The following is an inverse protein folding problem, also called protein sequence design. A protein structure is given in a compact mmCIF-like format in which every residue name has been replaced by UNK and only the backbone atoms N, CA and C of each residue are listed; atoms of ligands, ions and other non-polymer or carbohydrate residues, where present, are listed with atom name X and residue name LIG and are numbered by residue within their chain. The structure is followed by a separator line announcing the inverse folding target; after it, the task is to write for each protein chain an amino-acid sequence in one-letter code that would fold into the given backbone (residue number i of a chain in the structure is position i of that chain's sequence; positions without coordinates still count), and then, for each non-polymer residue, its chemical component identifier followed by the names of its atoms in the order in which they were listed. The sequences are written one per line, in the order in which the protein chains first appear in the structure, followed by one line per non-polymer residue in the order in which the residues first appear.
data_IF_313094017335
#
_entry.id   IF_313094017335
#
_cell.length_a   1.000
_cell.length_b   1.000
_cell.length_c   1.000
_cell.angle_alpha   90.00
_cell.angle_beta   90.00
_cell.angle_gamma   90.00
#
_symmetry.space_group_name_H-M   'P 1'
#
loop_
_entity.id
_entity.type
_entity.pdbx_description
1 polymer ?
#
# COMPACT_ATOMS: atom_id res chain seq x y z
N UNK A 1 -38.05 24.62 -38.82
CA UNK A 1 -37.09 24.69 -39.60
C UNK A 1 -35.75 24.66 -39.35
N UNK A 2 -34.60 23.36 -39.32
CA UNK A 2 -33.58 23.21 -38.77
C UNK A 2 -32.04 24.09 -39.07
N UNK A 3 -31.65 24.19 -38.21
CA UNK A 3 -30.26 25.14 -38.33
C UNK A 3 -29.02 23.90 -37.92
N UNK A 4 -28.35 23.40 -38.68
CA UNK A 4 -27.06 22.38 -38.56
C UNK A 4 -26.17 22.25 -37.24
N UNK A 5 -25.70 21.57 -37.13
CA UNK A 5 -24.34 21.05 -36.40
C UNK A 5 -23.28 21.43 -37.21
N UNK A 6 -22.21 22.30 -36.84
CA UNK A 6 -21.29 22.10 -37.53
C UNK A 6 -19.69 21.51 -36.84
N UNK A 7 -19.92 20.32 -36.79
CA UNK A 7 -18.75 19.14 -36.35
C UNK A 7 -17.25 19.61 -37.20
N UNK A 8 -16.43 19.99 -36.35
CA UNK A 8 -14.86 20.49 -36.75
C UNK A 8 -14.31 19.25 -36.44
N UNK A 9 -13.99 18.25 -37.72
CA UNK A 9 -12.72 17.23 -37.62
C UNK A 9 -12.02 17.58 -38.24
N UNK A 10 -10.63 18.03 -38.05
CA UNK A 10 -9.52 18.49 -38.03
C UNK A 10 -9.00 17.34 -39.05
N UNK A 11 -8.97 17.35 -40.11
CA UNK A 11 -8.27 16.38 -41.35
C UNK A 11 -6.28 16.61 -41.11
N UNK A 12 -5.70 16.31 -40.16
CA UNK A 12 -4.27 16.44 -40.52
C UNK A 12 -4.03 16.20 -41.87
N UNK A 13 -3.18 16.99 -42.73
CA UNK A 13 -2.39 16.40 -43.84
C UNK A 13 -1.20 15.80 -43.98
N UNK A 14 -1.01 14.78 -44.62
CA UNK A 14 0.36 14.30 -44.47
C UNK A 14 1.63 14.93 -44.71
N UNK A 15 1.57 16.13 -44.89
CA UNK A 15 2.99 17.05 -45.09
C UNK A 15 3.88 17.48 -43.16
N UNK A 16 2.52 16.89 -42.51
CA UNK A 16 2.79 17.27 -41.16
C UNK A 16 3.95 16.39 -40.33
N UNK A 17 3.38 14.86 -40.78
CA UNK A 17 4.34 13.68 -40.38
C UNK A 17 5.89 13.76 -41.02
N UNK A 18 6.23 14.73 -42.04
CA UNK A 18 7.53 14.64 -42.18
C UNK A 18 8.02 15.07 -41.34
N UNK A 19 7.58 16.48 -41.07
CA UNK A 19 8.02 17.24 -40.28
C UNK A 19 8.45 16.76 -38.33
N UNK A 20 7.05 15.84 -38.04
CA UNK A 20 7.54 14.93 -37.00
C UNK A 20 8.50 14.32 -36.71
N UNK A 21 9.07 13.91 -37.91
CA UNK A 21 10.06 12.96 -38.17
C UNK A 21 11.66 13.52 -37.57
N UNK A 22 11.57 14.66 -39.00
CA UNK A 22 12.81 15.69 -38.65
C UNK A 22 13.41 15.96 -36.86
N UNK A 23 12.11 16.07 -36.40
CA UNK A 23 12.62 16.84 -35.15
C UNK A 23 12.85 15.73 -33.93
N UNK A 24 12.62 14.61 -34.65
CA UNK A 24 12.94 13.64 -33.13
C UNK A 24 14.19 13.09 -33.23
N UNK A 25 14.69 13.00 -34.71
CA UNK A 25 16.04 12.99 -34.96
C UNK A 25 17.02 13.88 -34.98
N UNK A 26 16.66 14.97 -34.40
CA UNK A 26 17.62 16.26 -34.27
C UNK A 26 17.30 16.02 -32.35
N UNK A 27 16.45 15.41 -32.03
CA UNK A 27 16.49 15.26 -30.41
C UNK A 27 17.38 14.19 -30.10
N UNK A 28 17.61 13.05 -30.37
CA UNK A 28 18.60 11.79 -30.14
C UNK A 28 19.90 11.94 -30.36
N UNK A 29 20.44 13.23 -31.71
CA UNK A 29 21.65 13.99 -31.82
C UNK A 29 22.00 14.55 -30.55
N UNK A 30 21.08 15.31 -29.99
CA UNK A 30 21.88 16.13 -29.43
C UNK A 30 22.16 15.35 -27.75
N UNK A 31 21.48 14.46 -27.45
CA UNK A 31 21.30 13.56 -26.03
C UNK A 31 23.22 12.70 -26.42
N UNK A 32 23.37 12.33 -27.27
CA UNK A 32 24.50 11.69 -27.52
C UNK A 32 25.99 12.63 -27.44
N UNK A 33 25.79 13.79 -27.32
CA UNK A 33 27.22 14.81 -27.82
C UNK A 33 27.32 15.55 -26.24
N UNK A 34 26.70 15.37 -25.16
CA UNK A 34 26.74 16.10 -23.88
C UNK A 34 27.54 14.99 -22.69
N UNK A 35 27.47 13.86 -23.51
CA UNK A 35 28.04 12.97 -22.23
C UNK A 35 30.00 13.01 -22.23
N UNK A 36 30.27 13.47 -23.08
CA UNK A 36 31.92 13.33 -22.83
C UNK A 36 32.95 14.54 -22.45
N UNK A 37 32.51 14.95 -21.20
CA UNK A 37 33.74 16.27 -20.59
C UNK A 37 33.23 17.03 -19.37
N UNK A 38 33.49 16.32 -18.70
CA UNK A 38 33.57 17.09 -16.94
C UNK A 38 34.31 15.90 -15.91
N UNK A 39 35.65 15.80 -16.13
CA UNK A 39 36.21 15.42 -14.76
C UNK A 39 36.63 16.92 -13.36
N UNK A 40 35.74 17.10 -12.87
CA UNK A 40 35.77 18.13 -11.77
C UNK A 40 35.28 17.93 -10.51
N UNK A 41 36.01 17.80 -9.23
CA UNK A 41 36.18 18.52 -7.94
C UNK A 41 34.91 17.92 -7.25
N UNK A 42 35.29 17.11 -6.43
CA UNK A 42 34.76 16.60 -5.24
C UNK A 42 34.68 18.15 -3.97
N UNK A 43 33.48 19.15 -4.70
CA UNK A 43 32.81 19.51 -3.74
C UNK A 43 31.38 19.30 -3.28
N UNK A 44 30.91 19.00 -2.02
CA UNK A 44 30.10 18.42 -1.68
C UNK A 44 28.95 19.92 -2.05
N UNK A 45 28.69 19.76 -3.12
CA UNK A 45 27.56 20.58 -3.26
C UNK A 45 25.59 19.86 -2.48
N UNK A 46 25.66 20.86 -1.64
CA UNK A 46 24.00 20.29 -0.94
C UNK A 46 23.25 20.75 -2.34
N UNK A 47 22.16 19.55 -2.09
CA UNK A 47 21.49 19.34 -2.97
C UNK A 47 20.71 20.60 -2.85
N UNK A 48 19.88 21.54 -4.48
CA UNK A 48 19.25 22.71 -4.37
C UNK A 48 17.78 22.87 -3.37
N UNK A 49 18.11 23.11 -2.45
CA UNK A 49 17.10 23.49 -1.57
C UNK A 49 15.81 23.93 -2.03
N UNK A 50 15.30 22.86 -2.65
CA UNK A 50 13.41 22.18 -2.94
C UNK A 50 12.60 23.68 -2.21
N UNK A 51 12.71 24.49 -2.77
CA UNK A 51 11.49 25.70 -2.65
C UNK A 51 10.49 25.17 -1.88
N UNK A 52 10.29 26.28 -0.47
CA UNK A 52 9.37 24.93 0.35
C UNK A 52 7.78 25.53 -0.51
N UNK A 53 7.42 23.91 -0.80
CA UNK A 53 6.51 23.99 -1.76
C UNK A 53 5.26 24.28 -0.71
N UNK A 54 4.26 24.56 -1.31
CA UNK A 54 2.66 24.79 -0.94
C UNK A 54 2.40 24.37 0.64
N UNK A 55 1.83 25.01 1.31
CA UNK A 55 1.30 24.65 2.78
C UNK A 55 0.58 23.69 2.64
N UNK A 56 0.81 22.84 3.28
CA UNK A 56 -0.22 21.65 3.44
C UNK A 56 -1.28 22.23 3.83
N UNK A 57 -2.28 22.14 3.66
CA UNK A 57 -3.91 22.68 3.91
C UNK A 57 -4.35 22.17 4.80
N UNK A 58 -4.96 21.83 6.33
CA UNK A 58 -5.31 21.39 7.14
C UNK A 58 -6.28 20.13 7.08
N UNK A 59 -6.26 18.88 7.84
CA UNK A 59 -6.74 17.24 7.04
C UNK A 59 -7.98 17.76 6.46
N UNK A 60 -8.99 18.61 7.45
CA UNK A 60 -9.92 18.52 7.97
C UNK A 60 -10.60 19.24 6.48
N UNK A 61 -9.91 20.53 6.04
CA UNK A 61 -10.43 21.46 4.92
C UNK A 61 -10.06 20.81 3.45
N UNK A 62 -9.16 19.99 3.52
CA UNK A 62 -8.47 18.87 2.55
C UNK A 62 -10.08 18.41 1.63
N UNK A 63 -10.01 18.23 0.10
CA UNK A 63 -10.24 17.21 -0.35
C UNK A 63 -10.77 15.62 -0.66
N UNK A 64 -11.88 15.50 -0.46
CA UNK A 64 -11.20 13.77 -0.04
C UNK A 64 -10.44 13.12 -1.18
N UNK A 65 -10.16 13.20 -2.31
CA UNK A 65 -8.53 13.03 -2.79
C UNK A 65 -7.42 13.24 -2.06
N UNK A 66 -7.27 14.19 -1.77
CA UNK A 66 -6.19 14.53 -0.94
C UNK A 66 -6.19 13.86 0.75
N UNK A 67 -7.24 14.02 1.38
CA UNK A 67 -7.22 13.38 2.49
C UNK A 67 -6.72 11.75 2.22
N UNK A 68 -7.40 10.77 1.29
CA UNK A 68 -7.37 8.91 1.00
C UNK A 68 -5.89 9.30 0.44
N UNK A 69 -5.07 10.08 -0.53
CA UNK A 69 -3.68 9.97 -0.48
C UNK A 69 -2.90 9.73 0.70
N UNK A 70 -3.05 11.20 1.49
CA UNK A 70 -2.44 11.70 2.48
C UNK A 70 -2.81 10.18 3.97
N UNK A 71 -3.63 9.39 3.70
CA UNK A 71 -4.12 8.44 4.57
C UNK A 71 -3.12 7.27 4.12
N UNK A 72 -2.91 7.41 2.94
CA UNK A 72 -2.00 6.36 2.37
C UNK A 72 -0.85 6.21 2.72
N UNK A 73 -0.28 7.24 2.09
CA UNK A 73 0.84 8.26 2.63
C UNK A 73 1.04 7.06 3.89
N UNK A 74 0.46 7.58 5.61
CA UNK A 74 0.52 7.15 6.42
C UNK A 74 0.29 5.66 7.07
N UNK A 75 -0.18 4.89 5.62
CA UNK A 75 -0.66 3.80 6.05
C UNK A 75 0.38 2.54 5.39
N UNK A 76 0.74 3.30 4.45
CA UNK A 76 1.77 2.58 3.59
C UNK A 76 2.97 1.38 4.27
N UNK A 77 3.22 1.72 5.42
CA UNK A 77 3.95 0.63 6.40
C UNK A 77 3.67 -0.30 6.96
N UNK A 78 1.96 -0.11 7.43
CA UNK A 78 1.39 -0.37 8.82
C UNK A 78 0.30 -1.65 7.96
N UNK A 79 0.37 -2.44 8.85
CA UNK A 79 -0.71 -3.68 8.27
C UNK A 79 -1.53 -3.50 9.24
N UNK A 80 -2.85 -4.08 8.48
CA UNK A 80 -4.81 -3.64 9.27
C UNK A 80 -4.48 -3.89 10.16
N UNK A 81 -4.04 -4.85 11.16
CA UNK A 81 -3.65 -5.26 12.61
C UNK A 81 -3.24 -4.07 13.51
N UNK A 82 -2.33 -3.39 13.05
CA UNK A 82 -1.60 -2.46 13.52
C UNK A 82 -2.52 -1.15 13.69
N UNK A 83 -3.28 -1.12 12.82
CA UNK A 83 -3.87 0.36 12.32
C UNK A 83 -5.23 0.06 12.87
N UNK A 84 -5.87 -0.99 13.03
CA UNK A 84 -6.48 -1.26 14.20
C UNK A 84 -6.56 -1.42 15.65
N UNK A 85 -5.64 -2.09 16.11
CA UNK A 85 -5.03 -1.49 17.30
C UNK A 85 -5.01 0.10 17.78
N UNK A 86 -4.53 1.14 16.72
CA UNK A 86 -4.00 2.07 17.38
C UNK A 86 -5.33 2.65 17.19
N UNK A 87 -6.28 2.42 16.34
CA UNK A 87 -7.58 3.20 16.46
C UNK A 87 -8.62 2.45 17.80
N UNK A 88 -7.96 1.66 17.96
CA UNK A 88 -9.32 1.20 19.32
C UNK A 88 -8.57 1.94 20.77
N UNK A 89 -6.83 1.71 20.66
CA UNK A 89 -6.20 2.16 21.75
C UNK A 89 -6.69 3.92 21.79
N UNK A 90 -6.76 4.90 21.08
CA UNK A 90 -6.94 6.17 20.88
C UNK A 90 -8.65 5.88 21.10
N UNK A 91 -9.35 5.48 20.50
CA UNK A 91 -10.77 5.47 20.69
C UNK A 91 -11.31 4.97 22.46
N UNK A 92 -10.17 4.62 23.08
CA UNK A 92 -10.54 3.72 23.98
C UNK A 92 -11.39 2.51 24.15
N UNK A 93 -11.46 1.97 22.97
CA UNK A 93 -12.45 0.42 22.71
C UNK A 93 -11.66 -0.45 23.25
N UNK A 94 -12.05 -0.94 24.69
CA UNK A 94 -11.52 -2.64 24.96
C UNK A 94 -11.05 -2.98 24.25
N UNK A 95 -9.57 -3.82 24.00
CA UNK A 95 -9.86 -5.17 23.34
C UNK A 95 -10.33 -6.51 23.98
N UNK A 96 -11.48 -6.32 24.14
CA UNK A 96 -12.82 -6.79 24.76
C UNK A 96 -13.71 -7.54 24.08
N UNK A 97 -13.06 -8.92 23.22
CA UNK A 97 -14.26 -9.92 23.77
C UNK A 97 -13.29 -10.93 22.44
N UNK A 98 -13.19 -10.89 21.46
CA UNK A 98 -13.15 -11.28 20.15
C UNK A 98 -11.23 -12.19 20.39
N UNK A 99 -10.63 -11.28 20.17
CA UNK A 99 -9.19 -12.12 20.65
C UNK A 99 -8.96 -12.86 21.38
N UNK A 100 -9.69 -12.68 22.74
CA UNK A 100 -9.59 -13.71 24.34
C UNK A 100 -10.44 -15.02 23.74
N UNK A 101 -11.31 -15.22 22.68
CA UNK A 101 -12.54 -16.29 22.83
C UNK A 101 -11.55 -17.12 21.55
N UNK A 102 -11.58 -16.52 20.51
CA UNK A 102 -10.37 -17.49 19.67
C UNK A 102 -9.90 -18.24 20.05
N UNK A 103 -8.47 -17.06 21.01
CA UNK A 103 -7.39 -17.84 21.53
C UNK A 103 -7.82 -19.03 22.75
N UNK A 104 -9.14 -18.85 23.21
CA UNK A 104 -9.14 -19.63 24.20
C UNK A 104 -10.07 -21.35 23.65
N UNK A 105 -10.36 -20.73 22.47
CA UNK A 105 -11.40 -21.41 21.81
C UNK A 105 -10.44 -22.77 21.33
N UNK A 106 -9.19 -22.22 20.86
CA UNK A 106 -8.22 -22.90 19.89
C UNK A 106 -7.52 -23.79 20.94
N UNK A 107 -7.07 -23.13 22.81
CA UNK A 107 -6.09 -23.79 23.59
C UNK A 107 -7.15 -25.08 23.96
N UNK A 108 -8.33 -24.64 24.03
CA UNK A 108 -9.36 -26.19 24.62
C UNK A 108 -9.65 -27.32 23.51
N UNK A 109 -9.96 -26.72 22.14
CA UNK A 109 -9.52 -27.75 21.31
C UNK A 109 -8.41 -28.36 20.98
N UNK A 110 -7.11 -28.04 21.32
CA UNK A 110 -5.69 -28.67 21.55
C UNK A 110 -5.88 -29.57 22.97
N UNK A 111 -6.15 -28.74 23.81
CA UNK A 111 -6.45 -29.66 24.61
C UNK A 111 -7.22 -31.40 24.85
N UNK A 112 -8.48 -31.10 24.31
CA UNK A 112 -9.14 -32.05 23.94
C UNK A 112 -8.19 -33.29 23.07
N UNK A 113 -7.59 -32.26 21.78
CA UNK A 113 -7.23 -33.79 20.91
C UNK A 113 -5.96 -34.22 21.92
N UNK A 114 -5.07 -33.41 22.80
CA UNK A 114 -3.93 -33.97 23.29
C UNK A 114 -4.59 -35.08 24.43
N UNK A 115 -5.94 -34.92 25.18
CA UNK A 115 -6.39 -36.13 26.13
C UNK A 115 -6.99 -37.03 25.31
N UNK A 116 -7.60 -36.85 24.44
CA UNK A 116 -8.02 -37.92 23.39
C UNK A 116 -7.06 -38.98 22.78
N UNK A 117 -5.67 -38.64 22.22
CA UNK A 117 -4.27 -38.82 22.24
C UNK A 117 -3.91 -39.80 23.02
N UNK A 118 -3.71 -39.46 24.40
CA UNK A 118 -3.70 -40.34 25.90
C UNK A 118 -4.42 -41.21 25.77
N UNK A 119 -5.66 -41.17 25.86
CA UNK A 119 -6.69 -42.42 26.02
C UNK A 119 -6.26 -43.22 25.27
N UNK A 120 -5.81 -43.01 23.78
CA UNK A 120 -5.58 -44.08 22.78
C UNK A 120 -4.52 -44.78 22.75
N UNK A 121 -3.61 -44.18 23.90
CA UNK A 121 -2.48 -44.44 23.77
C UNK A 121 -2.14 -45.73 24.93
N UNK A 122 -2.67 -45.29 26.33
CA UNK A 122 -2.34 -45.83 27.69
C UNK A 122 -4.14 -46.81 27.17
N UNK A 123 -3.88 -47.72 27.36
CA UNK A 123 -5.30 -48.65 27.46
C UNK A 123 -5.18 -49.11 28.75
N UNK A 124 -5.64 -48.28 29.74
CA UNK A 124 -5.66 -48.49 31.03
C UNK A 124 -7.43 -49.53 31.08
N UNK A 125 -6.35 -50.84 31.22
CA UNK A 125 -7.38 -51.80 31.56
C UNK A 125 -7.10 -51.53 33.50
N UNK A 126 -8.34 -50.98 33.42
CA UNK A 126 -8.76 -50.92 35.22
C UNK A 126 -9.60 -52.03 34.85
N UNK A 127 -9.06 -52.96 35.81
CA UNK A 127 -9.55 -53.91 36.38
C UNK A 127 -9.97 -53.78 37.73
N UNK A 128 -11.53 -53.31 38.06
CA UNK A 128 -11.74 -53.12 39.29
C UNK A 128 -12.07 -54.48 39.74
N UNK A 129 -11.12 -54.74 40.87
CA UNK A 129 -11.38 -56.19 41.61
C UNK A 129 -12.58 -55.90 42.34
N UNK A 130 -13.85 -56.54 42.06
CA UNK A 130 -15.20 -56.87 42.98
C UNK A 130 -14.38 -57.63 44.41
N UNK A 131 -14.25 -57.35 45.26
CA UNK A 131 -13.94 -58.08 46.51
C UNK A 131 -15.20 -57.61 47.04
N UNK A 132 -15.39 -59.04 47.68
CA UNK A 132 -16.87 -58.90 48.35
C UNK A 132 -17.12 -58.56 49.68
#
# INVERSE_FOLDING_TARGET
MAGNEAGHGAIVRNRDLIDVWKHREDIENKINNDSEENTSSDEEQEPPCRSVGRPRVPFEQASKKTKRRRVAELTTDRSANELQFAVNVVSGRNYSRSFKKENADLVRNTEKEIITKIENLIPIEIKTKEDN
#
